data_IF_535362007073
#
_entry.id   IF_535362007073
#
_cell.length_a   1.000
_cell.length_b   1.000
_cell.length_c   1.000
_cell.angle_alpha   90.00
_cell.angle_beta   90.00
_cell.angle_gamma   90.00
#
_symmetry.space_group_name_H-M   'P 1'
#
loop_
_entity.id
_entity.type
_entity.pdbx_description
1 polymer ?
#
# COMPACT_ATOMS: atom_id res chain seq x y z
N UNK A 1 14.60 20.03 16.15
CA UNK A 1 15.49 20.21 14.88
C UNK A 1 14.48 20.08 14.00
N UNK A 2 14.76 21.15 12.87
CA UNK A 2 14.09 20.94 11.80
C UNK A 2 13.80 20.11 10.62
N UNK A 3 12.29 20.22 10.04
CA UNK A 3 12.32 19.20 9.00
C UNK A 3 13.86 18.66 8.51
N UNK A 4 14.79 19.68 7.88
CA UNK A 4 15.99 19.21 6.97
C UNK A 4 16.84 18.90 7.94
N UNK A 5 17.29 19.05 8.59
CA UNK A 5 18.01 18.43 9.76
C UNK A 5 17.46 17.18 10.62
N UNK A 6 16.25 16.83 10.79
CA UNK A 6 16.05 15.55 10.70
C UNK A 6 16.12 14.46 9.62
N UNK A 7 15.90 14.67 8.60
CA UNK A 7 16.06 14.38 7.35
C UNK A 7 18.06 14.10 6.77
N UNK A 8 18.34 15.23 7.29
CA UNK A 8 20.35 14.55 6.92
C UNK A 8 21.01 13.91 8.44
N UNK A 9 20.05 14.07 9.62
CA UNK A 9 20.94 13.13 10.58
C UNK A 9 21.12 11.28 10.40
N UNK A 10 19.93 11.19 9.64
CA UNK A 10 19.96 9.28 9.76
C UNK A 10 19.48 9.15 11.31
N UNK A 11 20.44 7.69 11.53
CA UNK A 11 20.18 7.19 12.52
C UNK A 11 20.37 8.18 13.87
N UNK A 12 20.13 8.70 14.92
CA UNK A 12 20.13 9.52 16.13
C UNK A 12 21.32 8.52 17.00
N UNK A 13 22.53 9.72 17.33
CA UNK A 13 23.32 9.34 18.28
C UNK A 13 22.62 8.78 19.47
N UNK A 14 21.78 9.16 20.13
CA UNK A 14 21.07 9.20 21.34
C UNK A 14 19.80 8.81 21.18
N UNK A 15 18.85 7.64 21.98
CA UNK A 15 17.83 7.07 21.80
C UNK A 15 16.74 8.16 21.97
N UNK A 16 15.97 7.78 20.84
CA UNK A 16 14.48 8.38 21.14
C UNK A 16 13.76 8.13 22.16
N UNK A 17 13.01 9.12 22.82
CA UNK A 17 11.85 8.16 23.16
C UNK A 17 11.19 7.48 22.90
N UNK A 18 10.45 6.47 23.70
CA UNK A 18 9.65 5.18 23.03
C UNK A 18 8.45 5.83 22.69
N UNK A 19 8.14 5.25 21.28
CA UNK A 19 6.90 5.98 21.43
C UNK A 19 5.27 5.22 21.48
N UNK A 20 4.32 5.68 21.70
CA UNK A 20 2.85 5.40 22.18
C UNK A 20 2.13 4.67 21.19
N UNK A 21 1.66 3.82 21.33
CA UNK A 21 0.94 3.20 20.26
C UNK A 21 -0.46 3.92 19.89
N UNK A 22 -0.73 4.22 18.55
CA UNK A 22 -1.50 4.79 18.24
C UNK A 22 -2.87 4.25 17.71
N UNK A 23 -4.11 3.93 18.47
CA UNK A 23 -4.94 3.36 18.47
C UNK A 23 -6.06 3.89 17.13
N UNK A 24 -5.71 5.34 17.17
CA UNK A 24 -6.51 5.72 16.00
C UNK A 24 -6.63 5.86 14.69
N UNK A 25 -4.92 4.70 14.00
CA UNK A 25 -5.24 4.58 12.65
C UNK A 25 -5.13 3.31 12.29
N UNK A 26 -4.68 2.70 11.54
CA UNK A 26 -4.86 1.35 11.00
C UNK A 26 -4.09 0.99 11.34
N UNK A 27 -3.71 -0.33 11.74
CA UNK A 27 -2.28 -0.89 11.87
C UNK A 27 -2.50 -2.24 11.37
N UNK A 28 -1.04 -2.70 10.97
CA UNK A 28 -1.18 -4.17 10.27
C UNK A 28 -0.99 -4.57 11.30
N UNK A 29 -1.92 -5.97 10.92
CA UNK A 29 -2.31 -7.25 11.64
C UNK A 29 -0.73 -7.65 12.17
N UNK A 30 -0.71 -8.51 13.34
CA UNK A 30 0.45 -9.30 13.94
C UNK A 30 0.71 -10.51 12.59
N UNK A 31 1.99 -10.22 12.51
CA UNK A 31 2.70 -11.67 11.31
C UNK A 31 2.98 -12.72 11.99
N UNK A 32 2.72 -13.88 11.18
CA UNK A 32 2.82 -14.91 11.19
C UNK A 32 4.11 -15.99 11.94
N UNK A 33 3.76 -16.44 12.87
CA UNK A 33 5.21 -16.42 13.98
C UNK A 33 5.42 -18.03 13.73
N UNK A 34 6.69 -17.44 12.38
CA UNK A 34 7.59 -18.85 11.90
C UNK A 34 8.85 -19.27 12.36
N UNK A 35 9.33 -18.24 13.00
CA UNK A 35 10.76 -18.37 13.31
C UNK A 35 11.54 -19.45 14.85
N UNK A 36 12.10 -20.28 14.33
CA UNK A 36 12.86 -21.08 15.47
C UNK A 36 13.00 -19.84 16.46
N UNK A 37 13.79 -20.49 17.77
CA UNK A 37 14.43 -19.60 18.61
C UNK A 37 15.61 -18.98 18.24
N UNK A 38 16.29 -19.64 17.75
CA UNK A 38 18.06 -19.11 17.36
C UNK A 38 17.62 -17.85 15.99
N UNK A 39 16.37 -18.39 15.04
CA UNK A 39 16.17 -17.29 13.86
C UNK A 39 15.83 -16.04 14.64
N UNK A 40 15.03 -16.07 15.69
CA UNK A 40 14.75 -15.02 16.46
C UNK A 40 15.34 -14.03 17.28
N UNK A 41 16.64 -15.04 17.74
CA UNK A 41 18.22 -14.57 18.35
C UNK A 41 18.89 -13.36 16.83
N UNK A 42 18.67 -14.46 15.57
CA UNK A 42 19.32 -13.67 14.49
C UNK A 42 18.50 -12.21 13.83
N UNK A 43 17.70 -12.98 14.36
CA UNK A 43 16.47 -11.53 14.25
C UNK A 43 16.71 -10.36 14.65
N UNK A 44 17.00 -10.36 15.87
CA UNK A 44 17.19 -9.17 16.95
C UNK A 44 18.66 -8.81 16.19
N UNK A 45 19.73 -9.51 15.95
CA UNK A 45 21.22 -9.25 15.42
C UNK A 45 21.01 -8.30 14.61
N UNK A 46 20.35 -8.96 13.56
CA UNK A 46 20.10 -8.31 12.27
C UNK A 46 19.66 -6.89 12.59
N UNK A 47 18.62 -6.75 13.02
CA UNK A 47 17.91 -5.64 13.85
C UNK A 47 18.95 -4.67 14.22
N UNK A 48 20.10 -5.27 15.36
CA UNK A 48 20.59 -4.16 15.57
C UNK A 48 21.83 -3.97 15.19
N UNK A 49 22.22 -4.50 13.83
CA UNK A 49 23.37 -3.65 12.91
C UNK A 49 23.18 -2.24 12.69
N UNK A 50 21.63 -1.79 12.24
CA UNK A 50 21.75 -0.46 12.24
C UNK A 50 22.29 0.40 13.61
N UNK A 51 22.74 0.00 14.77
CA UNK A 51 22.95 0.85 15.98
C UNK A 51 24.26 0.51 16.00
N UNK A 52 25.09 1.85 16.80
CA UNK A 52 26.06 1.60 18.20
C UNK A 52 25.88 0.34 19.29
N UNK A 53 26.80 -0.08 19.31
CA UNK A 53 27.09 -1.12 20.26
C UNK A 53 26.27 -0.48 21.84
N UNK A 54 26.53 0.57 22.06
CA UNK A 54 25.98 1.33 23.49
C UNK A 54 24.66 1.42 23.73
N UNK A 55 23.60 1.17 22.48
CA UNK A 55 22.67 0.81 22.68
C UNK A 55 21.73 -0.61 22.61
N UNK A 56 22.88 -1.63 22.47
CA UNK A 56 22.29 -2.79 21.68
C UNK A 56 21.56 -3.34 23.38
N UNK A 57 21.97 -3.01 24.43
CA UNK A 57 21.14 -4.06 25.73
C UNK A 57 19.59 -3.64 25.81
N UNK A 58 19.26 -1.92 25.11
CA UNK A 58 18.19 -1.49 25.07
C UNK A 58 17.47 -2.24 24.27
N UNK A 59 17.68 -1.52 23.04
CA UNK A 59 17.38 -2.25 21.97
C UNK A 59 17.08 -3.72 21.48
N UNK A 60 18.10 -5.08 21.82
CA UNK A 60 17.99 -6.29 21.90
C UNK A 60 16.19 -6.91 22.89
N UNK A 61 16.32 -5.98 23.78
CA UNK A 61 15.10 -6.25 24.61
C UNK A 61 13.87 -5.55 23.44
N UNK A 62 13.73 -4.36 23.21
CA UNK A 62 12.55 -3.74 22.61
C UNK A 62 12.06 -4.69 21.38
N UNK A 63 13.07 -5.12 20.60
CA UNK A 63 13.07 -5.38 18.99
C UNK A 63 12.84 -7.03 19.73
N UNK A 64 13.33 -7.64 20.58
CA UNK A 64 12.75 -9.28 20.86
C UNK A 64 10.98 -8.74 21.64
N UNK A 65 10.14 -7.56 21.86
CA UNK A 65 9.48 -7.66 22.50
C UNK A 65 8.36 -7.23 21.10
N UNK A 66 9.10 -5.80 20.29
CA UNK A 66 8.93 -5.95 18.87
C UNK A 66 8.25 -7.29 18.33
N UNK A 67 8.91 -8.35 17.96
CA UNK A 67 9.19 -9.48 17.50
C UNK A 67 7.94 -10.43 18.12
N UNK A 68 7.35 -10.40 19.40
CA UNK A 68 6.55 -10.94 19.79
C UNK A 68 5.42 -10.67 19.56
N UNK A 69 4.94 -9.72 19.93
CA UNK A 69 4.29 -8.54 19.34
C UNK A 69 3.43 -8.54 17.82
N UNK A 70 4.37 -8.22 17.48
CA UNK A 70 3.65 -7.84 15.91
C UNK A 70 4.48 -9.04 15.11
N UNK A 71 5.14 -9.96 15.35
CA UNK A 71 6.05 -10.75 14.56
C UNK A 71 7.01 -10.03 13.43
N UNK A 72 7.00 -8.95 13.55
CA UNK A 72 8.12 -8.11 13.27
C UNK A 72 8.71 -6.86 14.21
N UNK A 73 10.37 -6.58 13.52
CA UNK A 73 10.64 -5.25 14.46
C UNK A 73 10.61 -4.23 13.57
N UNK A 74 9.63 -3.53 13.50
CA UNK A 74 9.48 -2.28 13.10
C UNK A 74 10.46 -1.32 13.16
N UNK A 75 10.66 -1.25 14.67
CA UNK A 75 11.65 0.15 15.33
C UNK A 75 10.65 1.39 15.59
N UNK A 76 10.14 1.02 16.28
CA UNK A 76 8.82 2.16 16.13
C UNK A 76 9.38 3.10 17.35
N UNK A 77 10.18 3.29 17.81
CA UNK A 77 11.07 4.52 18.42
C UNK A 77 11.29 5.49 17.32
N UNK A 78 12.24 4.94 16.36
CA UNK A 78 12.48 5.45 15.60
C UNK A 78 12.37 6.45 14.58
N UNK A 79 10.31 6.03 14.49
CA UNK A 79 9.34 6.71 13.78
C UNK A 79 9.84 8.42 13.96
N UNK A 80 9.87 9.15 12.61
CA UNK A 80 10.19 10.59 12.71
C UNK A 80 8.86 11.34 13.15
N UNK A 81 8.57 12.58 14.13
CA UNK A 81 7.83 13.11 14.55
C UNK A 81 7.56 14.26 13.80
N UNK A 82 7.70 14.43 12.74
CA UNK A 82 7.18 15.62 11.35
C UNK A 82 6.13 14.66 11.15
N UNK A 83 5.17 15.12 10.59
CA UNK A 83 3.88 15.21 9.52
C UNK A 83 4.86 14.49 8.16
N UNK A 84 4.51 13.05 8.13
CA UNK A 84 4.62 12.33 6.95
C UNK A 84 3.39 12.55 5.68
N UNK A 85 4.09 13.28 4.92
CA UNK A 85 3.49 13.50 3.67
C UNK A 85 4.64 13.99 2.57
N UNK A 86 3.75 14.37 1.19
CA UNK A 86 5.13 14.93 0.21
C UNK A 86 5.07 16.07 0.15
N UNK A 87 6.08 16.95 0.40
CA UNK A 87 6.27 18.35 0.66
C UNK A 87 6.53 18.89 -0.57
N UNK A 88 6.76 19.94 -1.02
CA UNK A 88 7.42 20.84 -2.21
C UNK A 88 8.89 20.45 -2.19
N UNK A 89 9.44 20.35 -3.34
CA UNK A 89 10.69 20.21 -3.45
C UNK A 89 11.93 21.18 -2.87
N UNK A 90 11.47 21.99 -2.97
CA UNK A 90 12.68 23.07 -2.06
C UNK A 90 12.60 22.60 -0.53
N UNK A 91 12.17 22.23 0.17
CA UNK A 91 11.78 21.85 1.52
C UNK A 91 12.80 20.75 1.73
N UNK A 92 13.17 19.67 0.88
CA UNK A 92 13.99 18.53 0.91
C UNK A 92 15.37 19.41 0.78
N UNK A 93 16.78 18.16 1.94
CA UNK A 93 17.95 18.74 1.81
C UNK A 93 18.34 18.00 0.48
N UNK A 94 19.72 18.80 0.22
CA UNK A 94 20.19 18.11 -0.71
C UNK A 94 20.69 18.92 -1.98
N UNK A 95 22.01 18.07 -2.59
CA UNK A 95 22.62 18.58 -3.75
C UNK A 95 21.85 17.84 -5.22
N UNK A 96 21.29 17.20 -5.16
CA UNK A 96 20.58 16.41 -6.47
C UNK A 96 19.47 16.62 -5.60
N UNK A 97 18.79 17.41 -7.49
CA UNK A 97 17.10 17.79 -7.37
C UNK A 97 16.13 16.12 -7.58
N UNK A 98 17.26 15.30 -8.65
CA UNK A 98 16.43 13.56 -8.48
C UNK A 98 16.47 13.21 -7.05
N UNK A 99 17.08 12.98 -6.30
CA UNK A 99 17.26 12.53 -4.72
C UNK A 99 16.39 13.34 -4.19
N UNK A 100 16.06 14.27 -4.28
CA UNK A 100 15.04 15.50 -3.62
C UNK A 100 13.98 14.97 -3.97
N UNK A 101 13.51 14.64 -5.22
CA UNK A 101 12.20 13.94 -5.61
C UNK A 101 11.95 12.88 -5.38
N UNK A 102 13.19 11.55 -5.24
CA UNK A 102 12.51 10.31 -4.48
C UNK A 102 12.37 10.74 -2.80
N UNK A 103 12.69 11.58 -2.07
CA UNK A 103 12.64 11.68 -1.00
C UNK A 103 10.92 12.49 -0.86
N UNK A 104 10.74 13.39 -1.85
CA UNK A 104 9.11 13.27 -1.42
C UNK A 104 8.23 12.06 -2.27
N UNK A 105 8.57 11.48 -3.09
CA UNK A 105 7.58 10.06 -3.40
C UNK A 105 7.88 9.35 -2.27
N UNK A 106 9.08 9.10 -1.16
CA UNK A 106 9.24 7.48 -0.58
C UNK A 106 7.92 8.60 0.57
N UNK A 107 8.15 10.16 1.05
CA UNK A 107 7.25 10.37 1.95
C UNK A 107 5.62 10.58 1.92
N UNK A 108 5.43 10.30 0.39
CA UNK A 108 3.88 10.32 -0.11
C UNK A 108 3.63 8.74 0.01
N UNK A 109 4.90 7.93 -0.35
CA UNK A 109 4.13 6.55 -0.14
C UNK A 109 3.76 6.08 1.22
N UNK A 110 4.18 6.90 2.22
CA UNK A 110 4.25 6.99 3.92
C UNK A 110 3.02 7.47 4.12
N UNK A 111 2.21 8.71 3.35
CA UNK A 111 1.43 9.84 3.98
C UNK A 111 0.31 8.72 4.85
N UNK A 112 -0.02 9.77 5.49
CA UNK A 112 -1.88 8.95 6.44
C UNK A 112 -2.83 8.45 5.53
N UNK A 113 -2.47 9.99 4.32
CA UNK A 113 -3.81 9.82 3.30
C UNK A 113 -3.65 8.51 2.43
N UNK A 114 -2.24 7.90 2.26
CA UNK A 114 -1.53 7.64 1.11
C UNK A 114 -1.75 5.84 1.69
N UNK A 115 -1.16 5.67 2.46
CA UNK A 115 -0.49 4.34 3.04
C UNK A 115 -2.04 3.48 3.86
N UNK A 116 -1.75 2.21 3.56
CA UNK A 116 -3.13 1.33 4.49
C UNK A 116 -2.31 1.36 5.67
N UNK A 117 -1.37 1.31 6.22
CA UNK A 117 -0.67 0.90 7.61
C UNK A 117 0.53 2.04 7.75
N UNK A 118 0.48 3.61 7.96
CA UNK A 118 2.14 3.95 7.91
C UNK A 118 3.20 3.89 9.04
N UNK A 119 2.58 3.54 9.51
CA UNK A 119 3.31 3.27 11.29
C UNK A 119 4.32 2.19 10.73
N UNK A 120 3.72 0.82 9.97
CA UNK A 120 4.34 0.03 9.83
C UNK A 120 5.21 -0.25 8.33
N UNK A 121 5.14 0.80 7.65
CA UNK A 121 5.71 1.08 6.39
C UNK A 121 4.75 0.68 5.39
N UNK A 122 3.63 0.15 5.15
CA UNK A 122 2.63 -0.24 4.35
C UNK A 122 2.42 0.53 3.52
N UNK A 123 2.39 0.67 1.90
CA UNK A 123 1.49 1.15 1.38
C UNK A 123 0.33 0.71 1.28
N UNK A 124 0.10 -0.45 0.48
CA UNK A 124 -1.19 -1.19 0.10
C UNK A 124 -0.87 -2.77 0.10
N UNK A 125 -1.89 -3.30 -0.49
CA UNK A 125 -1.73 -5.04 -0.43
C UNK A 125 -1.77 -5.80 0.73
N UNK A 126 -2.04 -4.90 1.75
CA UNK A 126 -1.99 -5.44 3.17
C UNK A 126 -0.43 -5.95 3.74
N UNK A 127 1.04 -6.31 2.75
CA UNK A 127 1.90 -6.42 3.14
C UNK A 127 3.09 -5.70 2.28
N UNK A 128 2.71 -4.36 1.28
CA UNK A 128 3.46 -3.90 0.54
C UNK A 128 3.72 -2.79 1.19
N UNK A 129 5.58 -3.44 0.97
CA UNK A 129 6.21 -1.94 2.03
C UNK A 129 7.05 -1.23 1.60
N UNK A 130 7.42 -0.16 2.29
CA UNK A 130 8.47 0.71 1.66
C UNK A 130 9.90 0.52 2.09
N UNK A 131 9.63 0.18 3.45
CA UNK A 131 11.00 -0.53 3.80
C UNK A 131 10.52 -1.29 5.67
N UNK A 132 11.70 -2.51 5.45
CA UNK A 132 10.86 -3.77 6.45
C UNK A 132 11.21 -2.38 7.99
N UNK A 133 12.19 -1.48 8.01
CA UNK A 133 11.54 -0.91 9.69
C UNK A 133 12.30 0.77 9.30
N UNK A 134 12.02 1.10 10.49
CA UNK A 134 12.30 2.72 10.22
C UNK A 134 13.82 3.47 10.77
N UNK A 135 14.90 2.38 10.82
CA UNK A 135 16.07 2.58 10.38
C UNK A 135 16.41 2.57 9.10
N UNK A 136 16.01 2.02 7.99
CA UNK A 136 16.23 1.73 6.47
C UNK A 136 15.58 3.16 6.00
N UNK A 137 14.44 3.81 6.60
CA UNK A 137 14.18 4.79 6.51
C UNK A 137 15.36 5.93 6.52
N UNK A 138 15.42 6.36 7.72
CA UNK A 138 16.15 6.92 8.32
C UNK A 138 17.52 7.42 7.51
N UNK A 139 18.26 5.89 7.04
CA UNK A 139 19.42 5.72 6.65
C UNK A 139 19.08 6.28 5.16
N UNK A 140 18.03 5.90 4.40
CA UNK A 140 18.15 6.17 3.27
C UNK A 140 17.81 7.62 3.15
N UNK A 141 17.06 8.63 3.63
CA UNK A 141 16.79 10.10 3.73
C UNK A 141 18.17 10.09 3.49
N UNK A 142 18.61 9.93 4.82
CA UNK A 142 20.10 10.54 5.00
C UNK A 142 20.88 10.63 3.89
N UNK A 143 21.10 9.57 3.11
CA UNK A 143 21.84 9.61 1.71
C UNK A 143 21.28 9.94 1.21
N UNK A 144 20.02 10.01 0.48
CA UNK A 144 19.20 11.16 -0.56
C UNK A 144 19.75 12.30 -0.36
N UNK A 145 20.21 13.04 0.93
CA UNK A 145 19.92 14.33 1.38
C UNK A 145 21.75 14.79 0.80
N UNK A 146 22.52 13.77 0.99
CA UNK A 146 24.09 13.90 1.17
C UNK A 146 24.35 13.54 -0.67
N UNK A 147 23.81 12.79 -1.71
CA UNK A 147 24.41 12.54 -2.45
C UNK A 147 24.35 13.05 -3.40
N UNK A 148 25.51 13.25 -4.71
CA UNK A 148 25.59 13.77 -5.93
C UNK A 148 24.85 12.83 -6.73
N UNK A 149 24.21 13.88 -7.99
CA UNK A 149 24.44 13.19 -9.36
C UNK A 149 25.40 11.98 -9.64
N UNK A 150 26.57 12.02 -9.44
CA UNK A 150 27.55 11.09 -9.67
C UNK A 150 27.16 10.07 -8.80
N UNK A 151 26.33 9.89 -7.62
CA UNK A 151 26.40 8.70 -6.82
C UNK A 151 24.85 7.88 -7.24
N UNK A 152 24.87 6.13 -7.14
CA UNK A 152 23.94 5.41 -6.93
C UNK A 152 23.37 5.07 -5.74
N UNK A 153 22.42 5.21 -4.92
CA UNK A 153 21.88 4.59 -4.15
C UNK A 153 21.61 3.06 -4.02
N UNK A 154 22.04 2.10 -3.61
CA UNK A 154 22.14 0.68 -3.94
C UNK A 154 21.01 0.27 -2.65
N UNK A 155 19.69 -0.45 -3.02
CA UNK A 155 18.72 -0.68 -1.95
C UNK A 155 18.47 -2.44 -2.38
N UNK A 156 18.53 -2.82 -1.07
CA UNK A 156 18.40 -4.38 -0.81
C UNK A 156 17.44 -4.48 -0.16
N UNK A 157 15.92 -4.78 -0.73
CA UNK A 157 14.87 -5.22 -0.06
C UNK A 157 14.66 -3.95 0.86
N UNK A 158 14.64 -3.02 0.80
CA UNK A 158 14.61 -1.74 2.39
C UNK A 158 15.70 -1.74 3.22
N UNK A 159 16.76 -2.42 2.20
CA UNK A 159 17.75 -1.71 3.13
C UNK A 159 18.64 -0.85 2.45
N UNK A 160 19.45 0.53 2.43
CA UNK A 160 20.48 0.79 1.62
C UNK A 160 21.71 0.61 2.18
N UNK A 161 21.76 -0.04 1.37
CA UNK A 161 23.44 -0.89 1.12
C UNK A 161 24.48 0.47 1.87
N UNK A 162 24.15 1.56 0.40
CA UNK A 162 24.99 2.44 0.62
C UNK A 162 24.96 3.28 -0.92
N UNK A 163 26.05 4.48 -0.89
CA UNK A 163 26.35 5.26 -2.31
C UNK A 163 27.49 4.98 -2.64
N UNK A 164 27.32 4.20 -3.74
CA UNK A 164 28.29 4.08 -5.04
C UNK A 164 28.52 5.26 -6.14
N UNK A 165 29.84 5.49 -6.31
CA UNK A 165 30.62 6.12 -7.37
C UNK A 165 29.16 5.95 -8.95
N UNK A 166 29.19 6.32 -9.58
CA UNK A 166 27.94 6.20 -11.18
C UNK A 166 27.88 7.93 -11.93
N UNK A 167 27.78 7.60 -12.39
CA UNK A 167 27.55 8.96 -13.70
C UNK A 167 26.03 9.82 -13.53
N UNK A 168 26.15 10.23 -13.84
CA UNK A 168 24.89 11.97 -14.34
C UNK A 168 23.49 11.33 -14.73
N UNK A 169 24.10 10.37 -15.99
CA UNK A 169 23.04 9.76 -16.49
C UNK A 169 22.45 8.37 -15.87
N UNK A 170 23.54 7.87 -14.95
CA UNK A 170 23.07 6.55 -13.83
C UNK A 170 21.66 6.97 -13.28
N UNK A 171 21.17 6.41 -12.83
CA UNK A 171 19.83 5.86 -11.58
C UNK A 171 20.55 6.40 -10.28
N UNK A 172 19.49 7.42 -9.34
CA UNK A 172 20.37 7.58 -8.77
C UNK A 172 20.07 6.60 -7.56
N UNK A 173 18.59 6.03 -7.75
CA UNK A 173 18.51 4.80 -6.76
C UNK A 173 18.33 3.36 -7.83
N UNK A 174 18.57 2.56 -7.26
CA UNK A 174 18.80 1.04 -7.67
C UNK A 174 17.80 0.52 -6.73
N UNK A 175 16.80 -0.21 -6.64
CA UNK A 175 15.40 -0.49 -5.78
C UNK A 175 15.80 -2.46 -6.25
N UNK A 176 15.76 -2.79 -5.58
CA UNK A 176 15.22 -5.13 -5.25
C UNK A 176 14.38 -4.82 -3.65
N UNK A 177 13.52 -5.51 -4.59
CA UNK A 177 12.70 -5.72 -3.29
C UNK A 177 12.11 -7.51 -3.93
N UNK A 178 12.24 -8.43 -2.49
CA UNK A 178 12.17 -9.91 -2.82
C UNK A 178 12.81 -10.60 -3.61
N UNK A 179 13.51 -10.45 -3.59
CA UNK A 179 14.83 -10.90 -4.76
C UNK A 179 15.19 -11.98 -3.83
N UNK A 180 14.70 -13.09 -4.04
CA UNK A 180 14.97 -14.67 -3.69
C UNK A 180 15.54 -16.25 -4.53
N UNK A 181 16.50 -16.39 -4.22
CA UNK A 181 16.60 -17.89 -5.15
C UNK A 181 15.63 -18.51 -4.95
N UNK A 182 14.85 -19.15 -6.34
CA UNK A 182 13.84 -19.66 -6.69
C UNK A 182 13.47 -20.49 -5.85
N UNK A 183 14.24 -21.52 -5.03
CA UNK A 183 14.05 -22.74 -4.62
C UNK A 183 13.94 -22.52 -3.30
N UNK A 184 13.51 -21.30 -2.58
CA UNK A 184 13.00 -20.48 -1.30
C UNK A 184 12.82 -19.00 -1.64
N UNK A 185 11.97 -19.31 -2.61
CA UNK A 185 10.37 -18.25 -3.00
C UNK A 185 9.17 -18.45 -2.37
N UNK A 186 9.09 -19.66 -1.56
CA UNK A 186 7.36 -19.68 -1.23
C UNK A 186 7.16 -18.95 -0.40
N UNK A 187 5.90 -18.75 -0.36
CA UNK A 187 4.88 -17.72 0.88
C UNK A 187 5.36 -17.77 2.28
N UNK A 188 6.09 -19.00 2.76
CA UNK A 188 6.43 -18.86 4.59
C UNK A 188 8.03 -18.91 4.18
N UNK A 189 8.42 -19.34 3.51
CA UNK A 189 10.37 -18.60 3.20
C UNK A 189 10.19 -17.15 3.05
N UNK A 190 9.17 -16.23 2.55
CA UNK A 190 9.03 -15.31 2.45
C UNK A 190 8.95 -14.29 3.77
N UNK A 191 8.10 -15.06 4.41
CA UNK A 191 7.72 -14.77 5.75
C UNK A 191 8.39 -14.84 6.54
N UNK A 192 8.99 -15.82 6.93
CA UNK A 192 10.90 -15.82 7.80
C UNK A 192 11.46 -14.92 7.09
N UNK A 193 11.95 -15.20 5.87
CA UNK A 193 13.23 -14.09 5.65
C UNK A 193 12.99 -12.67 5.58
N UNK A 194 11.50 -12.32 5.80
CA UNK A 194 11.05 -11.09 6.27
C UNK A 194 11.12 -10.37 7.45
N UNK A 195 10.80 -11.65 8.60
CA UNK A 195 10.73 -11.23 9.95
C UNK A 195 12.54 -11.57 10.66
N UNK A 196 13.32 -12.09 9.50
CA UNK A 196 15.02 -12.14 10.09
C UNK A 196 15.29 -10.53 9.47
N UNK A 197 14.40 -9.89 9.10
CA UNK A 197 14.87 -8.65 8.45
C UNK A 197 16.12 -8.39 6.82
N UNK A 198 16.12 -9.65 6.00
CA UNK A 198 17.02 -9.39 5.17
C UNK A 198 16.28 -9.67 3.99
N UNK A 199 14.81 -9.45 3.87
CA UNK A 199 14.12 -9.44 2.88
C UNK A 199 12.21 -8.45 3.30
N UNK A 200 12.07 -7.91 2.28
CA UNK A 200 10.69 -7.24 2.06
C UNK A 200 9.70 -7.65 0.79
N UNK A 201 8.40 -7.45 0.70
CA UNK A 201 7.68 -7.50 -0.25
C UNK A 201 7.30 -5.99 -0.68
N UNK A 202 7.83 -5.65 -1.66
CA UNK A 202 7.38 -4.05 -2.47
C UNK A 202 6.28 -3.77 -2.95
N UNK A 203 5.57 -4.91 -3.14
CA UNK A 203 4.67 -5.20 -4.46
C UNK A 203 5.08 -4.55 -5.68
N UNK A 204 4.68 -3.42 -6.52
CA UNK A 204 4.96 -2.63 -7.77
C UNK A 204 5.56 -1.43 -7.17
N UNK A 205 4.58 -0.34 -6.56
CA UNK A 205 4.58 0.65 -6.59
C UNK A 205 4.80 1.17 -5.32
N UNK A 206 5.05 0.03 -4.04
CA UNK A 206 5.43 0.27 -2.54
C UNK A 206 6.64 0.23 -2.64
N UNK A 207 7.40 -0.65 -2.70
CA UNK A 207 8.55 -0.51 -2.78
C UNK A 207 9.76 0.00 -3.95
N UNK A 208 9.21 0.89 -4.72
CA UNK A 208 9.83 1.61 -5.72
C UNK A 208 9.36 2.68 -5.86
N UNK A 209 8.30 3.15 -4.30
CA UNK A 209 8.47 5.03 -4.28
C UNK A 209 7.40 5.53 -5.01
N UNK A 210 6.60 4.75 -5.99
CA UNK A 210 5.78 5.65 -6.89
C UNK A 210 3.83 5.55 -7.02
N UNK A 211 3.78 5.07 -5.58
CA UNK A 211 2.24 4.87 -5.75
C UNK A 211 1.45 6.20 -5.09
N UNK A 212 0.27 6.34 -5.84
CA UNK A 212 -0.38 7.52 -6.12
C UNK A 212 -1.77 7.61 -5.63
N UNK A 213 -2.00 6.65 -5.05
CA UNK A 213 -3.41 5.96 -3.95
C UNK A 213 -4.26 5.58 -5.48
N UNK A 214 -5.64 5.95 -5.44
CA UNK A 214 -5.86 4.28 -5.70
C UNK A 214 -6.38 4.96 -7.53
N UNK A 215 -6.13 5.93 -7.83
CA UNK A 215 -6.64 6.50 -9.16
C UNK A 215 -6.35 5.79 -10.58
N UNK A 216 -4.63 5.30 -9.99
CA UNK A 216 -4.09 4.34 -11.00
C UNK A 216 -5.35 3.25 -11.19
N UNK A 217 -6.12 2.34 -9.97
CA UNK A 217 -6.59 1.25 -10.44
C UNK A 217 -8.09 2.02 -11.19
N UNK A 218 -8.64 2.81 -10.30
CA UNK A 218 -9.73 3.67 -11.57
C UNK A 218 -9.63 3.53 -12.19
N UNK A 219 -8.23 3.85 -13.10
CA UNK A 219 -7.95 4.28 -14.74
C UNK A 219 -7.89 2.55 -15.51
N UNK A 220 -7.33 1.50 -14.83
CA UNK A 220 -7.05 0.86 -15.14
C UNK A 220 -8.34 -0.05 -15.47
N UNK A 221 -9.38 0.03 -14.60
CA UNK A 221 -10.58 -0.76 -14.25
C UNK A 221 -11.27 -0.15 -15.21
N UNK A 222 -11.05 1.48 -15.01
CA UNK A 222 -12.40 1.76 -16.15
C UNK A 222 -12.15 1.06 -17.60
N UNK A 223 -10.87 1.08 -18.27
CA UNK A 223 -10.36 0.85 -19.15
C UNK A 223 -10.30 -0.87 -19.41
N UNK A 224 -10.38 -1.53 -18.48
CA UNK A 224 -10.85 -3.35 -19.03
C UNK A 224 -12.50 -3.03 -18.61
N UNK A 225 -12.97 -2.23 -18.26
CA UNK A 225 -14.57 -2.82 -18.32
C UNK A 225 -14.79 -2.09 -19.90
N UNK A 226 -14.34 -1.26 -20.29
CA UNK A 226 -14.46 -0.30 -21.96
C UNK A 226 -14.49 -1.28 -22.71
N UNK A 227 -13.45 -2.17 -22.25
CA UNK A 227 -12.74 -3.15 -23.42
C UNK A 227 -13.42 -4.32 -23.36
N UNK A 228 -14.24 -5.20 -21.85
CA UNK A 228 -14.94 -5.89 -22.04
C UNK A 228 -16.46 -5.64 -22.62
N UNK A 229 -16.75 -4.28 -22.59
CA UNK A 229 -18.23 -3.52 -23.69
C UNK A 229 -17.65 -3.68 -24.72
N UNK A 230 -16.51 -3.36 -25.53
CA UNK A 230 -15.92 -3.64 -26.91
C UNK A 230 -16.34 -5.20 -27.32
N UNK A 231 -15.50 -6.12 -26.60
CA UNK A 231 -15.76 -7.50 -27.04
C UNK A 231 -17.03 -8.35 -26.98
N UNK A 232 -18.16 -7.26 -26.18
CA UNK A 232 -18.85 -8.31 -25.93
C UNK A 232 -20.07 -7.49 -26.92
N UNK A 233 -19.81 -6.18 -27.69
CA UNK A 233 -20.25 -5.25 -28.55
C UNK A 233 -20.71 -6.10 -29.77
N UNK A 234 -22.09 -5.91 -30.58
CA UNK A 234 -22.40 -6.98 -31.53
C UNK A 234 -22.39 -5.86 -32.99
N UNK A 235 -22.41 -4.61 -32.83
CA UNK A 235 -22.92 -3.19 -33.59
C UNK A 235 -22.16 -1.65 -33.00
N UNK A 236 -20.61 -2.34 -31.82
CA UNK A 236 -20.19 -1.02 -31.88
C UNK A 236 -20.83 -0.01 -30.81
N UNK A 237 -22.09 -0.74 -30.20
CA UNK A 237 -22.95 -0.33 -29.01
C UNK A 237 -22.19 -0.12 -27.87
N UNK A 238 -22.03 1.55 -27.02
CA UNK A 238 -21.60 1.61 -25.65
C UNK A 238 -22.01 0.79 -24.76
N UNK A 239 -22.29 1.51 -23.39
CA UNK A 239 -21.93 0.53 -22.41
C UNK A 239 -23.80 1.08 -21.54
N UNK A 240 -24.10 2.00 -22.17
CA UNK A 240 -25.24 2.62 -21.58
C UNK A 240 -26.53 1.75 -21.63
N UNK A 241 -26.85 1.72 -20.29
CA UNK A 241 -28.30 0.69 -20.33
C UNK A 241 -27.32 -1.08 -19.75
N UNK A 242 -26.19 -1.32 -19.74
CA UNK A 242 -25.34 -2.14 -19.78
C UNK A 242 -24.81 -2.82 -18.37
N UNK A 243 -25.74 -3.90 -18.03
CA UNK A 243 -25.38 -3.76 -16.27
C UNK A 243 -24.01 -4.62 -15.85
N UNK A 244 -22.96 -4.03 -15.11
CA UNK A 244 -21.97 -4.75 -14.80
C UNK A 244 -21.68 -5.17 -13.16
N UNK A 245 -21.87 -6.67 -13.17
CA UNK A 245 -22.23 -7.16 -11.55
C UNK A 245 -20.67 -7.51 -11.15
N UNK A 246 -20.22 -7.22 -10.06
CA UNK A 246 -18.94 -7.14 -9.29
C UNK A 246 -18.95 -7.78 -7.66
N UNK A 247 -17.84 -7.85 -7.41
CA UNK A 247 -17.86 -8.15 -5.87
C UNK A 247 -16.66 -7.54 -5.34
N UNK A 248 -16.40 -6.85 -4.15
CA UNK A 248 -15.63 -6.35 -3.04
C UNK A 248 -15.45 -4.95 -2.93
N UNK A 249 -14.98 -4.40 -2.36
CA UNK A 249 -15.18 -2.77 -1.98
C UNK A 249 -13.60 -2.05 -1.04
N UNK A 250 -12.75 -3.73 -1.51
CA UNK A 250 -11.98 -3.11 -0.79
C UNK A 250 -10.50 -2.39 -1.17
N UNK A 251 -9.39 -2.20 -1.17
CA UNK A 251 -8.56 -1.48 -1.52
C UNK A 251 -8.61 -1.52 -3.13
N UNK A 252 -8.43 -2.07 -3.76
CA UNK A 252 -8.40 -2.46 -5.15
C UNK A 252 -9.65 -2.36 -5.83
N UNK A 253 -10.34 -3.71 -5.46
CA UNK A 253 -11.76 -3.60 -5.69
C UNK A 253 -12.97 -2.38 -5.40
N UNK A 254 -12.88 -1.43 -4.64
CA UNK A 254 -13.15 -0.51 -3.86
C UNK A 254 -13.72 0.61 -5.06
N UNK A 255 -12.57 0.33 -6.43
CA UNK A 255 -12.44 1.24 -7.39
C UNK A 255 -13.82 1.20 -8.49
N UNK A 256 -14.15 -0.36 -8.57
CA UNK A 256 -14.89 -1.05 -9.30
C UNK A 256 -16.16 0.08 -9.79
N UNK A 257 -16.95 0.62 -8.98
CA UNK A 257 -17.95 1.21 -8.88
C UNK A 257 -17.66 2.20 -9.52
N UNK A 258 -16.90 3.33 -9.25
CA UNK A 258 -16.55 4.37 -9.94
C UNK A 258 -15.55 4.22 -11.59
N UNK A 259 -15.35 3.47 -11.87
CA UNK A 259 -14.61 3.17 -13.17
C UNK A 259 -15.63 2.54 -13.59
N UNK A 260 -17.09 1.93 -13.46
CA UNK A 260 -18.40 1.80 -14.16
C UNK A 260 -19.20 2.70 -14.56
N UNK A 261 -19.10 4.16 -13.40
CA UNK A 261 -19.80 5.18 -13.34
C UNK A 261 -18.76 5.89 -14.86
N UNK A 262 -17.54 6.09 -14.83
CA UNK A 262 -16.77 6.50 -15.40
C UNK A 262 -17.01 5.52 -17.10
N UNK A 263 -17.24 4.62 -16.94
CA UNK A 263 -16.75 3.67 -18.83
C UNK A 263 -18.28 3.93 -18.98
N UNK A 264 -19.71 4.53 -17.99
CA UNK A 264 -20.55 4.94 -18.83
C UNK A 264 -21.83 3.30 -18.60
N UNK A 265 -21.85 2.74 -17.28
CA UNK A 265 -22.84 1.64 -17.40
C UNK A 265 -23.27 1.95 -15.80
N UNK A 266 -24.19 0.37 -15.36
CA UNK A 266 -24.81 0.33 -14.37
C UNK A 266 -23.97 -0.25 -13.71
N UNK A 267 -23.60 -0.13 -12.55
CA UNK A 267 -22.52 -1.03 -11.73
C UNK A 267 -23.66 -1.79 -10.65
N UNK A 268 -23.62 -2.83 -10.33
CA UNK A 268 -23.55 -3.32 -8.86
C UNK A 268 -22.55 -4.21 -8.36
N UNK A 269 -21.90 -3.83 -6.96
CA UNK A 269 -21.13 -4.23 -6.15
C UNK A 269 -21.45 -4.92 -4.73
N UNK A 270 -21.32 -5.85 -4.83
CA UNK A 270 -21.32 -6.93 -3.72
C UNK A 270 -20.38 -6.70 -2.75
N UNK A 271 -20.65 -6.23 -1.20
CA UNK A 271 -19.24 -6.82 -0.64
C UNK A 271 -20.10 -6.55 1.17
N UNK A 272 -19.94 -7.50 2.22
CA UNK A 272 -20.27 -8.13 3.52
C UNK A 272 -19.92 -7.32 3.94
N UNK A 273 -18.98 -6.34 4.15
CA UNK A 273 -18.28 -5.93 5.17
C UNK A 273 -18.65 -4.10 5.13
N UNK A 274 -19.78 -3.81 6.24
CA UNK A 274 -20.33 -2.57 6.24
C UNK A 274 -19.53 -0.90 6.61
N UNK A 275 -18.49 -1.61 7.27
CA UNK A 275 -16.91 -0.37 7.14
C UNK A 275 -16.74 -0.14 5.87
N UNK A 276 -16.35 -1.01 4.83
CA UNK A 276 -15.74 -0.48 3.67
C UNK A 276 -16.59 0.06 2.86
N UNK A 277 -17.89 -0.43 2.79
CA UNK A 277 -18.79 -0.28 1.87
C UNK A 277 -19.38 1.59 2.59
N UNK A 278 -19.62 1.69 3.76
CA UNK A 278 -19.62 3.55 3.71
C UNK A 278 -18.43 4.09 4.08
N UNK A 279 -17.12 3.62 3.47
CA UNK A 279 -15.83 4.90 3.72
C UNK A 279 -16.01 4.71 2.17
N UNK A 280 -16.55 3.57 0.80
CA UNK A 280 -16.43 4.49 -0.06
C UNK A 280 -17.54 4.88 -0.41
N UNK A 281 -18.75 4.42 0.04
CA UNK A 281 -19.82 5.86 -0.19
C UNK A 281 -19.79 7.27 0.32
N UNK A 282 -18.92 7.45 1.73
CA UNK A 282 -18.44 8.25 2.21
C UNK A 282 -17.82 9.50 0.57
N UNK A 283 -16.91 8.62 0.04
CA UNK A 283 -15.64 8.83 -0.77
C UNK A 283 -16.92 9.63 -2.19
N UNK A 284 -17.96 9.28 -2.55
CA UNK A 284 -18.85 9.58 -3.39
C UNK A 284 -17.82 8.37 -4.40
N UNK A 285 -17.68 7.39 -3.88
CA UNK A 285 -16.83 6.45 -5.01
C UNK A 285 -18.16 5.37 -5.51
N UNK A 286 -19.43 5.17 -4.36
CA UNK A 286 -20.53 4.68 -4.80
C UNK A 286 -21.79 5.53 -4.60
N UNK A 287 -22.46 5.65 -5.49
CA UNK A 287 -24.10 6.24 -5.15
C UNK A 287 -25.12 6.08 -4.25
N UNK A 288 -24.97 4.81 -4.51
CA UNK A 288 -26.19 4.57 -3.44
C UNK A 288 -26.14 2.93 -2.83
N UNK A 289 -26.63 2.56 -1.69
CA UNK A 289 -26.32 1.69 -0.63
C UNK A 289 -27.30 0.99 -0.33
N UNK A 290 -27.91 -0.61 -0.93
CA UNK A 290 -28.99 -1.42 -0.55
C UNK A 290 -28.42 -2.72 0.58
N UNK A 291 -29.69 -2.71 1.41
CA UNK A 291 -29.15 -3.83 2.33
C UNK A 291 -30.28 -4.88 1.90
N UNK A 292 -31.24 -5.02 1.10
CA UNK A 292 -32.29 -5.95 1.04
C UNK A 292 -32.45 -5.73 -0.64
N UNK A 293 -32.04 -7.20 -0.73
CA UNK A 293 -31.90 -7.79 -2.48
C UNK A 293 -33.15 -7.15 -3.56
N UNK A 294 -34.18 -7.27 -2.45
CA UNK A 294 -35.51 -7.35 -3.63
C UNK A 294 -35.69 -5.63 -3.88
N UNK A 295 -35.32 -4.58 -2.94
CA UNK A 295 -35.31 -2.93 -3.57
C UNK A 295 -33.85 -2.87 -4.18
N UNK A 296 -33.18 -3.46 -4.19
CA UNK A 296 -31.41 -3.53 -5.18
C UNK A 296 -31.89 -4.15 -6.66
N UNK A 297 -33.19 -5.35 -6.98
CA UNK A 297 -33.53 -5.63 -8.37
C UNK A 297 -34.73 -4.88 -8.89
N UNK A 298 -35.32 -4.68 -7.83
CA UNK A 298 -36.31 -3.10 -8.24
C UNK A 298 -35.84 -2.09 -9.31
N UNK A 299 -34.72 -1.42 -8.31
CA UNK A 299 -33.61 -0.05 -8.54
C UNK A 299 -32.54 -0.31 -10.08
N UNK A 300 -32.22 -1.60 -9.69
CA UNK A 300 -31.60 -2.34 -11.07
C UNK A 300 -32.34 -1.96 -12.52
N UNK A 301 -33.72 -2.73 -12.61
CA UNK A 301 -34.74 -2.66 -13.61
C UNK A 301 -34.98 -1.14 -13.75
N UNK A 302 -35.34 -0.16 -12.95
CA UNK A 302 -35.34 1.07 -13.33
C UNK A 302 -33.98 1.57 -13.94
N UNK A 303 -32.78 1.61 -13.18
CA UNK A 303 -31.37 2.25 -13.81
C UNK A 303 -31.33 1.57 -15.42
N UNK A 304 -32.10 0.37 -15.44
CA UNK A 304 -31.58 -0.19 -17.45
C UNK A 304 -32.99 -0.13 -18.09
N UNK A 305 -34.22 0.84 -17.61
CA UNK A 305 -34.95 0.74 -18.31
C UNK A 305 -34.48 2.63 -18.69
N UNK A 306 -34.06 3.43 -18.10
CA UNK A 306 -33.50 5.12 -18.15
C UNK A 306 -32.11 4.91 -18.51
N UNK A 307 -31.34 3.78 -18.82
CA UNK A 307 -29.92 3.80 -19.58
C UNK A 307 -28.94 4.56 -18.22
N UNK A 308 -29.36 4.73 -17.14
CA UNK A 308 -28.46 5.47 -15.90
C UNK A 308 -27.21 4.78 -15.89
N UNK A 309 -26.33 5.71 -15.73
CA UNK A 309 -25.03 5.52 -15.55
C UNK A 309 -25.05 5.64 -13.37
N UNK A 310 -24.50 4.78 -13.05
CA UNK A 310 -25.04 4.78 -11.28
C UNK A 310 -24.18 3.82 -10.97
N UNK A 311 -23.94 3.73 -9.66
CA UNK A 311 -23.07 2.80 -8.77
C UNK A 311 -23.76 1.74 -7.25
N UNK A 312 -24.25 1.06 -7.88
CA UNK A 312 -24.96 0.27 -6.30
C UNK A 312 -24.60 -0.72 -5.51
N UNK A 313 -24.30 -0.02 -4.45
CA UNK A 313 -23.32 -1.20 -3.31
C UNK A 313 -24.05 -1.92 -2.86
N UNK A 314 -24.74 -3.46 -2.82
CA UNK A 314 -25.39 -4.53 -1.80
C UNK A 314 -24.35 -4.48 -0.82
N UNK A 315 -25.21 -4.53 0.59
CA UNK A 315 -24.46 -4.53 1.61
C UNK A 315 -24.80 -5.97 2.06
N UNK A 316 -24.03 -7.53 1.19
CA UNK A 316 -24.46 -8.77 1.67
C UNK A 316 -23.58 -9.65 0.55
N UNK A 317 -23.47 -10.46 0.58
CA UNK A 317 -22.91 -12.00 -0.35
C UNK A 317 -23.30 -11.42 -1.94
N UNK A 318 -22.45 -11.63 -2.66
CA UNK A 318 -22.53 -11.62 -4.41
C UNK A 318 -23.59 -12.85 -4.87
N UNK A 319 -23.17 -13.69 -4.11
CA UNK A 319 -24.06 -14.97 -4.12
C UNK A 319 -25.39 -14.99 -4.37
N UNK A 320 -26.08 -13.70 -3.17
CA UNK A 320 -27.42 -13.26 -3.39
C UNK A 320 -27.63 -12.35 -4.54
N UNK A 321 -26.85 -11.42 -5.11
CA UNK A 321 -27.08 -10.90 -6.27
C UNK A 321 -27.46 -12.10 -7.56
N UNK A 322 -26.37 -12.77 -7.56
CA UNK A 322 -26.41 -13.93 -8.37
C UNK A 322 -27.83 -14.58 -8.72
N UNK A 323 -27.70 -15.31 -7.85
CA UNK A 323 -29.09 -15.96 -7.41
C UNK A 323 -30.30 -15.41 -7.82
N UNK A 324 -30.54 -14.13 -7.39
CA UNK A 324 -31.81 -13.47 -7.21
C UNK A 324 -31.99 -12.93 -8.40
N UNK A 325 -31.13 -12.48 -9.21
CA UNK A 325 -30.97 -11.68 -10.55
C UNK A 325 -31.26 -13.29 -11.61
N UNK A 326 -31.00 -13.97 -11.60
CA UNK A 326 -31.24 -15.11 -12.11
C UNK A 326 -33.00 -15.87 -12.10
N UNK A 327 -33.59 -15.65 -10.72
CA UNK A 327 -35.00 -15.61 -10.51
C UNK A 327 -35.70 -14.73 -10.97
N UNK A 328 -35.17 -13.51 -10.81
CA UNK A 328 -35.63 -12.33 -11.69
C UNK A 328 -35.56 -12.08 -12.91
N UNK A 329 -35.03 -12.89 -13.54
CA UNK A 329 -34.26 -12.61 -15.02
C UNK A 329 -34.08 -11.45 -15.53
N UNK A 330 -33.17 -11.17 -14.42
CA UNK A 330 -32.25 -9.74 -14.64
C UNK A 330 -31.30 -10.07 -15.57
N UNK A 331 -30.80 -9.92 -16.96
CA UNK A 331 -29.67 -10.19 -17.73
C UNK A 331 -28.56 -9.13 -17.56
N UNK A 332 -27.42 -10.13 -16.82
CA UNK A 332 -25.99 -9.71 -16.67
C UNK A 332 -25.33 -9.29 -17.58
N UNK A 333 -24.65 -8.26 -18.09
CA UNK A 333 -23.86 -7.76 -19.61
C UNK A 333 -22.48 -8.21 -19.03
N UNK A 334 -22.25 -7.92 -18.26
CA UNK A 334 -20.89 -8.28 -17.44
C UNK A 334 -20.16 -8.42 -16.16
#
# INVERSE_FOLDING_TARGET
MTFKEHIKQGIPNELPPVKTYDTSINHAPKRKEILSADEKKLAIRNALRYFDKKHHDVLAKEFSDELNTYGRIYMYRFRPDYKMYARSIEEYPGKSLQAKAIMHMIQNNLDYAVAQHPHELITYGGNGAVFSNWAQYLLTMKYLSEMTDEQTLVMYSGHPLGLFPSHTNAPRVVVTNGMMIPNYSQPDDWEKFNALGVTQYGQMTAGSYMYIGPQGIVHGTTITVLNAGRKISKNGEGLAGKLFVTAGLGGMSGAQPKAGNIAGCITVCAEVNPKITEIRHSQGWIDEVHKDINSLVQRVRKAKENKEVVSLAYLGNVVDVWEYFDQENIYIDL
#
